data_IF_198802705540
#
_entry.id   IF_198802705540
#
_cell.length_a   1.000
_cell.length_b   1.000
_cell.length_c   1.000
_cell.angle_alpha   90.00
_cell.angle_beta   90.00
_cell.angle_gamma   90.00
#
_symmetry.space_group_name_H-M   'P 1'
#
loop_
_entity.id
_entity.type
_entity.pdbx_description
1 polymer ?
#
# COMPACT_ATOMS: atom_id res chain seq x y z
N UNK A 1 16.27 38.15 -9.43
CA UNK A 1 17.87 37.77 -8.90
C UNK A 1 17.52 38.45 -7.76
N UNK A 2 18.08 37.96 -6.11
CA UNK A 2 18.34 36.33 -5.65
C UNK A 2 17.74 36.00 -4.60
N UNK A 3 17.04 35.29 -4.57
CA UNK A 3 16.71 34.36 -3.10
C UNK A 3 17.60 33.15 -2.35
N UNK A 4 18.67 33.21 -2.30
CA UNK A 4 19.57 32.55 -1.80
C UNK A 4 20.78 32.59 -1.16
N UNK A 5 20.61 33.87 0.02
CA UNK A 5 21.14 33.65 1.37
C UNK A 5 20.59 33.88 2.62
N UNK A 6 19.63 33.14 3.12
CA UNK A 6 18.73 32.48 4.07
C UNK A 6 19.15 31.32 4.48
N UNK A 7 19.15 30.23 3.84
CA UNK A 7 19.73 28.66 4.10
C UNK A 7 20.95 28.64 4.50
N UNK A 8 22.38 29.46 4.73
CA UNK A 8 23.22 29.60 4.96
C UNK A 8 23.70 29.56 6.47
N UNK A 9 22.49 30.15 7.19
CA UNK A 9 23.27 30.43 8.81
C UNK A 9 22.67 29.70 9.84
N UNK A 10 22.40 28.52 9.65
CA UNK A 10 22.20 27.11 10.59
C UNK A 10 23.03 26.23 9.94
N UNK A 11 24.60 26.09 9.38
CA UNK A 11 24.95 25.00 9.01
C UNK A 11 26.45 25.33 9.49
N UNK A 12 27.03 26.54 10.21
CA UNK A 12 28.02 26.54 10.88
C UNK A 12 28.67 26.34 12.35
N UNK A 13 27.44 25.32 12.93
CA UNK A 13 28.25 25.06 14.07
C UNK A 13 28.90 23.22 14.59
N UNK A 14 29.32 23.06 13.10
CA UNK A 14 30.03 21.40 13.29
C UNK A 14 30.98 21.42 13.26
N UNK A 15 31.50 21.31 14.83
CA UNK A 15 32.92 21.27 15.47
C UNK A 15 33.22 20.91 16.85
N UNK A 16 32.96 19.74 17.40
CA UNK A 16 33.72 19.50 18.81
C UNK A 16 32.61 18.48 19.09
N UNK A 17 33.61 17.21 18.52
CA UNK A 17 33.49 15.55 19.63
C UNK A 17 34.15 16.00 21.09
N UNK A 18 33.04 15.34 21.83
CA UNK A 18 33.38 15.34 23.35
C UNK A 18 32.92 15.83 23.99
N UNK A 19 31.45 16.06 24.18
CA UNK A 19 30.87 16.40 25.41
C UNK A 19 29.25 15.76 25.14
N UNK A 20 28.64 15.00 26.49
CA UNK A 20 27.61 14.39 26.21
C UNK A 20 26.37 15.27 25.17
N UNK A 21 26.17 14.68 23.86
CA UNK A 21 25.43 15.60 23.12
C UNK A 21 24.32 15.98 23.76
N UNK A 22 23.51 16.71 24.15
CA UNK A 22 21.79 17.72 24.42
C UNK A 22 21.09 16.72 23.55
N UNK A 23 20.03 15.39 24.06
CA UNK A 23 18.60 14.70 23.21
C UNK A 23 18.50 15.85 22.56
N UNK A 24 17.91 15.58 21.36
CA UNK A 24 17.51 15.76 19.83
C UNK A 24 15.91 16.90 20.59
N UNK A 25 15.27 15.53 21.35
CA UNK A 25 14.10 15.94 21.61
C UNK A 25 14.46 17.64 22.63
N UNK A 26 15.05 17.81 23.23
CA UNK A 26 15.70 18.70 24.37
C UNK A 26 16.06 19.79 23.58
N UNK A 27 17.00 19.65 22.64
CA UNK A 27 17.42 20.70 21.92
C UNK A 27 16.48 21.31 20.92
N UNK A 28 15.29 20.48 20.24
CA UNK A 28 14.37 20.85 19.72
C UNK A 28 13.64 21.81 20.82
N UNK A 29 13.44 21.30 22.10
CA UNK A 29 12.50 22.73 22.89
C UNK A 29 12.52 23.52 23.14
N UNK A 30 14.53 23.42 23.35
CA UNK A 30 15.09 24.96 23.44
C UNK A 30 14.92 25.92 22.89
N UNK A 31 15.67 25.25 20.96
CA UNK A 31 14.50 26.20 19.58
C UNK A 31 13.57 26.46 19.81
N UNK A 32 12.85 25.83 20.23
CA UNK A 32 11.24 26.18 20.29
C UNK A 32 10.58 27.52 21.03
N UNK A 33 11.81 27.23 22.40
CA UNK A 33 11.62 28.51 23.14
C UNK A 33 12.19 29.59 23.12
N UNK A 34 13.60 29.67 21.87
CA UNK A 34 14.15 30.54 21.10
C UNK A 34 13.36 31.43 20.26
N UNK A 35 12.53 29.95 19.24
CA UNK A 35 11.58 30.77 17.98
C UNK A 35 10.91 31.50 19.25
N UNK A 36 9.77 31.10 20.11
CA UNK A 36 8.36 31.38 20.53
C UNK A 36 9.09 33.14 21.20
N UNK A 37 10.80 33.13 22.42
CA UNK A 37 11.12 34.78 22.56
C UNK A 37 11.44 35.32 21.16
N UNK A 38 11.86 35.14 20.36
CA UNK A 38 12.23 36.13 19.61
C UNK A 38 11.42 36.11 18.12
N UNK A 39 10.46 35.61 18.14
CA UNK A 39 9.63 35.66 17.05
C UNK A 39 7.86 35.69 17.74
N UNK A 40 6.94 35.84 18.92
CA UNK A 40 6.08 35.94 19.04
C UNK A 40 5.22 35.64 18.27
N UNK A 41 4.80 36.45 17.25
CA UNK A 41 3.81 36.94 16.00
C UNK A 41 3.87 35.54 15.39
N UNK A 42 4.92 34.96 14.75
CA UNK A 42 5.16 34.32 14.27
C UNK A 42 4.52 32.34 14.43
N UNK A 43 4.96 32.38 15.97
CA UNK A 43 4.66 31.43 16.45
C UNK A 43 3.04 31.76 16.82
N UNK A 44 2.14 32.54 17.19
CA UNK A 44 0.92 32.75 17.38
C UNK A 44 0.25 32.62 15.42
N UNK A 45 1.25 32.41 14.86
CA UNK A 45 0.72 32.22 13.54
C UNK A 45 0.61 30.70 13.70
N UNK A 46 1.54 30.13 14.28
CA UNK A 46 1.72 28.98 14.12
C UNK A 46 0.05 28.19 14.76
N UNK A 47 0.05 28.58 16.01
CA UNK A 47 -0.98 28.30 16.59
C UNK A 47 -2.31 28.76 15.72
N UNK A 48 -2.53 29.69 15.72
CA UNK A 48 -3.91 30.00 14.64
C UNK A 48 -3.79 28.95 13.20
N UNK A 49 -2.63 28.23 13.11
CA UNK A 49 -2.88 27.93 11.73
C UNK A 49 -3.13 25.98 12.11
N UNK A 50 -2.84 25.79 13.30
CA UNK A 50 -3.47 24.71 13.69
C UNK A 50 -5.02 24.59 14.22
N UNK A 51 -5.33 26.02 14.89
CA UNK A 51 -6.72 25.79 15.48
C UNK A 51 -7.65 25.95 14.13
N UNK A 52 -7.11 26.79 13.08
CA UNK A 52 -8.06 26.88 11.98
C UNK A 52 -8.14 25.30 11.53
N UNK A 53 -7.13 24.22 11.09
CA UNK A 53 -7.10 23.27 10.89
C UNK A 53 -8.36 22.47 11.25
N UNK A 54 -8.23 22.43 12.82
CA UNK A 54 -8.96 21.60 13.88
C UNK A 54 -10.51 21.78 13.67
N UNK A 55 -10.78 23.44 13.26
CA UNK A 55 -12.11 24.22 13.26
C UNK A 55 -12.65 23.68 12.03
N UNK A 56 -11.87 23.38 10.94
CA UNK A 56 -12.13 22.99 9.33
C UNK A 56 -11.95 21.39 9.32
N UNK A 57 -11.77 20.85 9.93
CA UNK A 57 -11.61 19.64 10.20
C UNK A 57 -12.74 19.24 11.11
N UNK A 58 -13.48 19.78 12.20
CA UNK A 58 -14.32 19.65 12.56
C UNK A 58 -15.47 19.74 12.11
N UNK A 59 -15.78 20.74 10.80
CA UNK A 59 -16.38 21.18 9.85
C UNK A 59 -16.86 20.17 9.07
N UNK A 60 -15.69 19.37 8.32
CA UNK A 60 -15.51 18.45 7.43
C UNK A 60 -16.68 17.09 7.95
N UNK A 61 -15.69 16.67 9.21
CA UNK A 61 -16.31 15.71 9.84
C UNK A 61 -17.70 15.50 10.34
N UNK A 62 -18.36 16.54 10.72
CA UNK A 62 -19.64 16.74 11.46
C UNK A 62 -20.90 16.23 10.19
N UNK A 63 -20.36 15.96 9.18
CA UNK A 63 -21.30 15.00 8.33
C UNK A 63 -20.78 13.56 8.29
N UNK A 64 -20.28 13.29 8.85
CA UNK A 64 -20.08 11.65 8.17
C UNK A 64 -20.54 10.86 8.90
N UNK A 65 -20.97 9.76 8.18
CA UNK A 65 -21.84 8.74 8.25
C UNK A 65 -21.28 7.68 9.27
N UNK A 66 -21.96 6.97 9.92
CA UNK A 66 -21.48 5.96 11.57
C UNK A 66 -21.21 4.69 10.97
N UNK A 67 -20.84 4.50 9.68
CA UNK A 67 -20.52 3.80 8.88
C UNK A 67 -18.88 3.62 8.37
N UNK A 68 -18.00 4.80 8.36
CA UNK A 68 -16.57 5.18 7.78
C UNK A 68 -16.45 5.71 8.76
N UNK A 69 -14.96 5.60 9.62
CA UNK A 69 -14.31 6.73 10.07
C UNK A 69 -13.56 7.58 9.74
N UNK A 70 -13.75 9.07 9.97
CA UNK A 70 -13.18 10.19 9.68
C UNK A 70 -12.08 9.93 9.15
N UNK A 71 -11.40 10.79 7.80
CA UNK A 71 -9.81 10.96 7.73
C UNK A 71 -9.12 11.30 9.72
N UNK A 72 -8.23 11.50 9.63
CA UNK A 72 -7.60 12.06 10.76
C UNK A 72 -7.64 13.66 10.75
N UNK A 73 -7.17 14.45 11.37
CA UNK A 73 -6.55 16.03 11.49
C UNK A 73 -5.12 15.54 10.94
N UNK A 74 -4.93 16.65 9.71
CA UNK A 74 -3.84 16.36 8.99
C UNK A 74 -3.03 18.03 8.68
N UNK A 75 -2.14 17.76 9.72
CA UNK A 75 -1.20 19.57 10.03
C UNK A 75 -0.06 19.61 9.15
N UNK A 76 0.50 18.62 8.09
CA UNK A 76 1.58 18.96 7.20
C UNK A 76 1.45 19.83 5.91
N UNK A 77 0.02 20.15 5.66
CA UNK A 77 0.54 21.17 4.41
C UNK A 77 0.51 23.01 5.34
N UNK A 78 0.65 22.72 6.77
CA UNK A 78 0.69 23.98 7.10
C UNK A 78 2.47 24.02 7.00
N UNK A 79 3.40 23.01 7.03
CA UNK A 79 4.64 23.20 6.47
C UNK A 79 5.10 24.26 8.45
N UNK A 80 4.84 22.99 8.94
CA UNK A 80 5.20 23.45 10.67
C UNK A 80 6.97 23.44 10.77
N UNK A 81 7.34 24.01 11.36
CA UNK A 81 9.00 23.65 12.18
C UNK A 81 9.05 22.37 13.38
N UNK A 82 10.04 21.75 12.81
CA UNK A 82 10.00 21.01 13.76
C UNK A 82 10.33 21.03 15.37
N UNK A 83 11.06 22.10 15.82
CA UNK A 83 11.23 22.52 16.85
C UNK A 83 9.51 22.86 17.41
N UNK A 84 8.63 23.59 16.92
CA UNK A 84 7.63 23.61 17.24
C UNK A 84 6.46 22.67 17.28
N UNK A 85 6.54 21.72 16.23
CA UNK A 85 5.68 20.32 16.41
C UNK A 85 6.10 19.27 17.70
N UNK A 86 7.68 19.23 17.59
CA UNK A 86 7.74 18.62 18.59
C UNK A 86 7.84 19.06 20.26
N UNK A 87 7.79 20.57 20.52
CA UNK A 87 7.30 21.16 21.60
C UNK A 87 5.83 20.99 22.12
N UNK A 88 4.82 21.10 20.74
CA UNK A 88 3.57 20.67 21.30
C UNK A 88 2.84 19.98 21.56
N UNK A 89 3.59 18.44 20.94
CA UNK A 89 2.96 17.28 20.88
C UNK A 89 3.79 16.92 22.53
N UNK A 90 5.05 17.17 23.01
CA UNK A 90 5.32 16.74 24.43
C UNK A 90 4.75 17.41 25.06
N UNK A 91 4.11 19.35 25.13
CA UNK A 91 3.31 19.54 26.30
C UNK A 91 1.83 18.71 26.07
N UNK A 92 1.10 18.64 24.94
CA UNK A 92 -0.08 17.80 25.16
C UNK A 92 -0.03 16.31 25.36
N UNK A 93 1.09 15.56 25.75
CA UNK A 93 1.90 14.21 26.00
C UNK A 93 2.52 14.70 27.88
N UNK A 94 2.04 15.40 28.36
CA UNK A 94 2.47 15.84 29.85
C UNK A 94 1.18 15.30 30.69
N UNK A 95 0.05 15.49 30.30
CA UNK A 95 -1.49 14.68 30.72
C UNK A 95 -1.95 13.11 30.15
N UNK A 96 -1.33 12.52 29.65
CA UNK A 96 -1.57 11.32 29.20
C UNK A 96 -2.93 10.78 29.37
N UNK A 97 -3.63 11.18 30.53
CA UNK A 97 -5.33 10.65 30.75
C UNK A 97 -6.10 11.08 29.69
N UNK A 98 -5.57 12.44 29.49
CA UNK A 98 -6.54 13.18 28.47
C UNK A 98 -6.20 12.57 26.95
N UNK A 99 -5.17 12.47 26.73
CA UNK A 99 -5.15 11.43 25.36
C UNK A 99 -5.58 10.22 25.17
N UNK A 100 -5.58 9.02 26.29
CA UNK A 100 -6.09 7.57 26.10
C UNK A 100 -7.02 7.43 27.23
N UNK A 101 -8.05 6.96 26.65
CA UNK A 101 -8.99 6.12 28.00
C UNK A 101 -8.53 5.16 28.52
N UNK A 102 -7.95 5.30 29.43
CA UNK A 102 -7.40 5.05 30.86
C UNK A 102 -8.44 3.67 31.30
N UNK A 103 -7.77 2.40 31.08
CA UNK A 103 -8.63 1.02 31.27
C UNK A 103 -8.73 0.78 33.03
N UNK A 104 -8.22 2.00 33.39
CA UNK A 104 -7.80 1.67 35.08
C UNK A 104 -8.32 2.78 36.05
N UNK A 105 -9.67 2.23 36.98
CA UNK A 105 -10.26 3.54 38.04
C UNK A 105 -9.16 4.19 38.32
N UNK A 106 -9.30 5.90 38.45
CA UNK A 106 -8.32 6.42 39.39
C UNK A 106 -7.53 5.73 40.59
N UNK A 107 -6.88 5.99 41.24
CA UNK A 107 -6.34 5.66 42.62
C UNK A 107 -7.37 6.17 43.43
N UNK A 108 -8.18 6.49 44.57
CA UNK A 108 -8.74 7.08 45.43
C UNK A 108 -8.40 8.78 45.68
N UNK A 109 -8.92 9.49 45.54
CA UNK A 109 -8.85 10.96 45.74
C UNK A 109 -7.65 11.48 44.33
N UNK A 110 -7.63 11.28 43.01
CA UNK A 110 -7.10 11.55 42.01
C UNK A 110 -8.57 12.17 41.48
N UNK A 111 -8.98 13.05 41.02
CA UNK A 111 -10.09 13.43 39.89
C UNK A 111 -9.51 12.83 38.18
N UNK A 112 -10.23 11.67 38.04
CA UNK A 112 -9.72 10.65 36.36
C UNK A 112 -10.10 12.32 35.72
N UNK A 113 -8.79 12.67 34.67
CA UNK A 113 -8.65 13.50 34.24
C UNK A 113 -9.59 12.44 32.89
N UNK A 114 -11.03 13.60 32.45
CA UNK A 114 -11.81 12.95 31.37
C UNK A 114 -10.86 12.74 30.26
N UNK A 115 -11.10 11.30 29.39
CA UNK A 115 -10.35 11.52 27.96
C UNK A 115 -11.31 12.48 27.45
N UNK A 116 -10.36 13.22 26.37
CA UNK A 116 -10.22 14.20 25.58
C UNK A 116 -10.38 13.66 24.34
N UNK A 117 -11.04 13.51 23.33
CA UNK A 117 -11.11 13.03 21.76
C UNK A 117 -10.30 14.15 21.27
N UNK A 118 -10.79 15.63 21.26
CA UNK A 118 -9.96 16.36 20.29
C UNK A 118 -8.44 17.04 21.06
N UNK A 119 -7.75 16.70 21.98
CA UNK A 119 -6.77 16.56 22.48
C UNK A 119 -6.02 15.14 22.08
N UNK A 120 -6.37 14.21 21.99
CA UNK A 120 -6.30 12.78 21.31
C UNK A 120 -6.14 12.92 20.02
N UNK A 121 -6.72 14.09 18.98
CA UNK A 121 -6.77 14.08 17.68
C UNK A 121 -5.83 14.88 17.48
N UNK A 122 -5.47 16.00 18.55
CA UNK A 122 -4.56 17.12 18.25
C UNK A 122 -2.92 16.41 18.27
N UNK A 123 -2.96 15.41 19.42
CA UNK A 123 -1.85 14.53 19.51
C UNK A 123 -1.10 13.94 18.69
N UNK A 124 -2.23 12.77 18.03
CA UNK A 124 -1.87 12.18 16.51
C UNK A 124 -1.48 12.80 15.44
N UNK A 125 -2.04 13.85 15.38
CA UNK A 125 -1.99 14.97 14.13
C UNK A 125 -0.22 15.89 14.77
N UNK A 126 -0.13 16.14 15.72
CA UNK A 126 1.66 16.44 15.69
C UNK A 126 2.23 15.12 15.27
N UNK A 127 2.13 14.00 15.55
CA UNK A 127 2.93 12.75 15.51
C UNK A 127 3.45 12.82 14.62
N UNK A 128 1.90 12.54 13.57
CA UNK A 128 1.84 12.62 11.92
C UNK A 128 2.78 13.57 11.01
N UNK A 129 2.71 14.86 11.82
CA UNK A 129 3.50 15.88 10.97
C UNK A 129 4.96 15.92 11.24
N UNK A 130 5.34 15.14 12.11
CA UNK A 130 6.72 16.13 12.71
C UNK A 130 7.39 14.10 12.00
N UNK A 131 6.76 12.66 12.06
CA UNK A 131 6.78 12.02 10.83
C UNK A 131 7.27 12.20 9.51
N UNK A 132 6.22 13.39 9.03
CA UNK A 132 6.22 13.61 7.37
C UNK A 132 7.13 15.20 7.29
N UNK A 133 7.62 15.34 8.75
CA UNK A 133 8.60 16.96 8.51
C UNK A 133 9.77 16.84 7.36
N UNK A 134 10.08 17.38 6.62
CA UNK A 134 11.78 17.64 6.02
C UNK A 134 13.12 17.29 6.64
N UNK A 135 13.26 18.20 8.28
CA UNK A 135 14.28 17.68 8.93
C UNK A 135 14.40 16.36 9.31
N UNK A 136 15.52 15.85 9.51
CA UNK A 136 15.99 14.16 9.55
C UNK A 136 15.85 14.34 10.96
N UNK A 137 16.25 15.39 11.76
CA UNK A 137 15.73 15.05 13.50
C UNK A 137 14.82 14.28 14.24
N UNK A 138 13.99 14.56 13.15
CA UNK A 138 12.54 13.94 13.78
C UNK A 138 12.28 12.99 14.07
N UNK A 139 13.29 11.60 13.26
CA UNK A 139 13.96 10.20 14.00
C UNK A 139 13.83 10.16 14.93
N UNK A 140 14.83 10.61 15.38
CA UNK A 140 15.61 10.68 17.28
C UNK A 140 14.59 11.64 17.91
N UNK A 141 14.20 12.61 17.79
CA UNK A 141 13.29 13.05 18.64
C UNK A 141 11.59 12.24 18.32
N UNK A 142 11.46 11.73 18.05
CA UNK A 142 10.18 10.80 18.00
C UNK A 142 10.92 9.72 18.78
N UNK A 143 11.99 8.78 18.37
CA UNK A 143 12.77 8.08 19.12
C UNK A 143 12.77 8.17 20.72
N UNK A 144 13.11 9.22 21.17
CA UNK A 144 13.53 9.81 22.21
C UNK A 144 12.23 10.78 23.08
N UNK A 145 11.28 10.86 22.38
CA UNK A 145 9.53 10.68 22.76
C UNK A 145 9.10 9.98 23.21
N UNK A 146 8.91 8.83 22.60
CA UNK A 146 8.06 7.81 22.74
C UNK A 146 8.97 6.91 24.44
N UNK A 147 10.08 7.48 24.62
CA UNK A 147 11.31 6.24 25.74
C UNK A 147 10.94 7.26 26.86
N UNK A 148 10.56 8.61 26.64
CA UNK A 148 10.23 9.66 27.34
C UNK A 148 8.77 9.52 28.31
N UNK A 149 7.83 9.66 26.97
CA UNK A 149 6.65 8.88 27.15
C UNK A 149 6.73 7.74 28.16
N UNK A 150 7.24 6.40 27.65
CA UNK A 150 7.02 5.43 28.09
C UNK A 150 8.00 5.22 29.64
N UNK A 151 8.91 5.89 30.03
CA UNK A 151 9.50 6.30 31.40
C UNK A 151 8.25 7.13 32.50
N UNK A 152 7.74 8.03 31.79
CA UNK A 152 6.64 8.82 32.59
C UNK A 152 5.26 8.34 32.86
N UNK A 153 4.54 7.39 31.71
CA UNK A 153 3.56 6.78 31.29
C UNK A 153 3.53 5.53 30.66
N UNK A 154 3.97 4.36 31.14
CA UNK A 154 4.30 2.96 30.39
C UNK A 154 2.36 2.68 29.58
N UNK A 155 1.40 2.86 30.79
CA UNK A 155 -0.10 2.72 29.89
C UNK A 155 -0.10 3.28 28.48
N UNK A 156 0.40 4.66 28.47
CA UNK A 156 -0.28 5.29 27.22
C UNK A 156 0.71 5.37 26.20
N UNK A 157 2.32 5.26 26.66
CA UNK A 157 3.45 4.29 25.16
C UNK A 157 2.83 3.14 24.56
N UNK A 158 2.03 2.65 25.19
CA UNK A 158 1.09 1.25 24.39
C UNK A 158 0.26 1.76 23.43
N UNK A 159 -0.20 2.67 24.16
CA UNK A 159 -1.92 3.06 22.76
C UNK A 159 -1.44 4.13 21.70
N UNK A 160 -0.31 4.58 21.78
CA UNK A 160 0.38 4.81 20.29
C UNK A 160 0.69 4.04 19.19
N UNK A 161 0.42 3.63 18.30
CA UNK A 161 1.21 2.91 17.33
C UNK A 161 2.78 3.45 17.19
N UNK A 162 3.77 3.39 17.89
CA UNK A 162 4.83 4.11 17.47
C UNK A 162 5.43 3.29 16.60
N UNK A 163 5.62 1.84 16.03
CA UNK A 163 5.96 1.58 14.94
C UNK A 163 5.53 2.06 13.57
N UNK A 164 4.02 2.54 13.38
CA UNK A 164 3.69 3.26 12.45
C UNK A 164 4.41 4.76 12.42
N UNK A 165 4.21 5.45 13.32
CA UNK A 165 4.79 6.67 13.10
C UNK A 165 6.53 6.90 13.03
N UNK A 166 7.11 5.63 13.93
CA UNK A 166 8.50 5.74 13.32
C UNK A 166 8.63 5.37 11.87
N UNK A 167 7.80 4.34 10.91
CA UNK A 167 8.05 3.87 10.11
C UNK A 167 7.53 4.75 9.20
N UNK A 168 6.32 6.00 9.48
CA UNK A 168 6.28 7.50 8.68
C UNK A 168 7.65 7.98 8.48
N UNK A 169 8.49 8.02 9.74
CA UNK A 169 9.56 8.99 9.94
C UNK A 169 10.47 8.59 9.63
N UNK A 170 10.69 7.35 9.17
CA UNK A 170 12.35 6.71 8.53
C UNK A 170 12.21 7.11 6.93
N UNK A 171 13.83 7.53 6.93
CA UNK A 171 14.33 7.43 5.38
C UNK A 171 14.91 6.66 5.31
N UNK A 172 14.85 6.11 4.16
CA UNK A 172 15.33 5.13 2.92
C UNK A 172 16.98 4.53 4.12
N UNK A 173 18.39 5.82 4.28
CA UNK A 173 19.35 4.89 4.66
C UNK A 173 18.65 4.95 6.59
N UNK A 174 18.45 5.38 6.81
CA UNK A 174 17.50 4.90 8.40
C UNK A 174 17.15 3.70 8.45
N UNK A 175 16.32 3.39 7.32
CA UNK A 175 15.47 2.42 7.17
C UNK A 175 16.56 1.06 6.96
N UNK A 176 17.39 1.35 6.16
CA UNK A 176 18.30 0.03 5.74
C UNK A 176 19.59 -0.33 7.49
N UNK A 177 19.78 0.72 7.92
CA UNK A 177 20.36 0.17 8.94
C UNK A 177 19.68 -0.42 9.86
N UNK A 178 18.47 0.03 10.28
CA UNK A 178 17.36 -0.62 11.44
C UNK A 178 17.10 -1.72 10.77
N UNK A 179 17.13 -2.28 9.62
CA UNK A 179 16.30 -3.09 9.26
C UNK A 179 17.39 -4.53 9.34
N UNK A 180 18.52 -4.00 8.93
CA UNK A 180 20.04 -4.79 9.54
C UNK A 180 20.61 -5.50 10.36
N UNK A 181 20.17 -4.21 11.64
CA UNK A 181 20.17 -4.77 13.32
C UNK A 181 18.80 -5.45 13.73
N UNK A 182 17.39 -5.21 13.61
CA UNK A 182 16.54 -5.40 13.71
C UNK A 182 16.23 -6.89 12.85
N UNK A 183 17.09 -7.26 11.96
CA UNK A 183 17.15 -9.03 11.25
C UNK A 183 18.09 -9.53 12.38
N UNK A 184 19.39 -8.79 12.76
CA UNK A 184 19.97 -10.10 13.67
C UNK A 184 19.19 -10.48 15.05
N UNK A 185 18.84 -8.90 15.76
CA UNK A 185 17.74 -9.41 17.09
C UNK A 185 16.67 -10.09 16.85
N UNK A 186 16.60 -10.61 15.55
CA UNK A 186 15.26 -11.10 15.19
C UNK A 186 14.16 -11.34 15.90
N UNK A 187 13.79 -10.16 16.17
CA UNK A 187 12.59 -10.20 17.36
C UNK A 187 11.64 -10.87 16.36
N UNK A 188 10.16 -11.35 17.08
CA UNK A 188 9.16 -11.95 16.90
C UNK A 188 8.03 -11.02 16.13
N UNK A 189 7.37 -11.54 14.71
CA UNK A 189 6.25 -10.28 14.78
C UNK A 189 5.01 -11.68 15.31
N UNK A 190 4.68 -10.64 15.58
CA UNK A 190 2.85 -11.90 15.95
C UNK A 190 2.24 -11.39 14.61
N UNK A 191 2.17 -12.69 14.52
CA UNK A 191 1.32 -13.50 13.18
C UNK A 191 -0.22 -12.41 12.86
N UNK A 192 -0.77 -12.30 13.91
CA UNK A 192 -2.51 -11.11 13.65
C UNK A 192 -2.17 -9.97 13.42
N UNK A 193 -1.52 -9.40 14.14
CA UNK A 193 -0.48 -7.70 13.83
C UNK A 193 0.94 -7.88 12.95
N UNK A 194 0.77 -8.63 12.03
CA UNK A 194 2.38 -7.84 11.58
C UNK A 194 3.27 -6.40 11.37
N UNK A 195 1.57 -6.05 11.23
CA UNK A 195 1.54 -4.54 11.01
C UNK A 195 1.80 -3.53 11.96
N UNK A 196 2.04 -4.26 13.19
CA UNK A 196 2.74 -3.29 14.77
C UNK A 196 3.75 -3.90 14.85
N UNK A 197 4.45 -4.42 13.83
CA UNK A 197 6.20 -4.31 13.88
C UNK A 197 6.51 -3.20 13.56
N UNK A 198 7.64 -2.79 14.27
CA UNK A 198 8.75 -1.60 13.02
C UNK A 198 9.64 -2.37 12.15
N UNK A 199 10.12 -3.62 12.07
CA UNK A 199 11.04 -4.13 11.50
C UNK A 199 10.10 -4.19 10.48
N UNK A 200 8.16 -4.83 9.99
CA UNK A 200 7.57 -5.24 9.19
C UNK A 200 7.33 -4.31 8.57
N UNK A 201 7.18 -2.82 9.28
CA UNK A 201 6.77 -1.66 8.80
C UNK A 201 7.88 -0.99 7.75
N UNK A 202 8.84 -1.21 8.32
CA UNK A 202 10.18 -0.70 7.24
C UNK A 202 10.40 -1.42 6.24
N UNK A 203 10.58 -2.70 6.62
CA UNK A 203 10.44 -3.97 5.67
C UNK A 203 9.18 -3.50 3.88
N UNK A 204 8.08 -3.27 4.72
CA UNK A 204 6.98 -3.17 4.07
C UNK A 204 6.92 -2.01 2.95
N UNK A 205 7.52 -1.15 3.55
CA UNK A 205 7.41 0.22 3.03
C UNK A 205 8.73 0.86 2.23
N UNK A 206 9.51 -0.50 2.46
CA UNK A 206 10.87 -0.05 1.51
C UNK A 206 10.96 -0.82 0.78
N UNK A 207 10.49 -2.39 0.73
CA UNK A 207 10.49 -3.42 -0.16
C UNK A 207 10.90 -2.97 -1.51
N UNK A 208 10.75 -2.24 -2.43
CA UNK A 208 11.32 -2.26 -3.83
C UNK A 208 12.31 -1.15 -4.03
N UNK A 209 12.96 -0.41 -2.43
CA UNK A 209 13.78 0.56 -2.80
C UNK A 209 15.03 0.30 -1.74
N UNK A 210 15.09 -1.22 -1.68
CA UNK A 210 15.90 -1.51 -0.69
C UNK A 210 17.41 -1.68 -1.24
N UNK A 211 18.66 -1.15 -0.99
CA UNK A 211 20.20 -2.48 -1.63
C UNK A 211 19.73 -4.03 -1.43
N UNK A 212 20.15 -4.50 -2.52
CA UNK A 212 20.27 -6.35 -2.48
C UNK A 212 20.93 -6.72 -1.37
N UNK A 213 21.89 -5.85 -0.80
CA UNK A 213 22.37 -6.72 0.42
C UNK A 213 21.17 -7.01 2.05
N UNK A 214 21.02 -5.98 2.25
CA UNK A 214 19.54 -5.57 3.03
C UNK A 214 17.98 -6.00 2.76
N UNK A 215 17.77 -6.10 1.10
CA UNK A 215 16.81 -6.96 0.57
C UNK A 215 16.60 -8.08 0.90
N UNK A 216 18.02 -8.62 1.08
CA UNK A 216 18.08 -10.10 1.36
C UNK A 216 18.02 -10.61 2.67
N UNK A 217 18.50 -9.44 3.62
CA UNK A 217 17.96 -10.16 5.28
C UNK A 217 17.09 -9.66 5.51
N UNK A 218 16.16 -8.62 4.79
CA UNK A 218 14.74 -8.21 5.16
C UNK A 218 13.98 -9.79 4.40
N UNK A 219 14.07 -10.13 3.48
CA UNK A 219 13.61 -11.46 2.87
C UNK A 219 14.13 -12.96 4.05
N UNK A 220 15.23 -13.05 4.22
CA UNK A 220 15.55 -14.50 5.10
C UNK A 220 14.80 -13.93 6.68
N UNK A 221 14.49 -12.70 7.12
CA UNK A 221 13.33 -12.29 8.26
C UNK A 221 12.33 -12.90 8.35
N UNK A 222 11.76 -12.28 7.30
CA UNK A 222 10.34 -12.81 7.21
C UNK A 222 10.13 -13.65 6.86
N UNK A 223 10.59 -14.98 6.03
CA UNK A 223 10.62 -15.94 5.58
C UNK A 223 10.46 -16.47 7.43
N UNK A 224 11.75 -16.74 7.94
CA UNK A 224 11.95 -16.77 9.82
C UNK A 224 10.44 -16.91 10.45
N UNK A 225 9.79 -15.63 9.70
CA UNK A 225 8.72 -15.44 10.47
C UNK A 225 7.39 -16.03 10.60
N UNK A 226 6.93 -16.83 8.73
CA UNK A 226 5.96 -17.38 8.35
C UNK A 226 7.00 -19.20 8.23
N UNK A 227 6.95 -19.63 9.41
CA UNK A 227 7.57 -21.60 8.66
C UNK A 227 6.59 -22.37 7.97
N UNK A 228 5.48 -21.82 8.88
CA UNK A 228 3.96 -22.89 7.83
C UNK A 228 3.33 -21.88 6.33
N UNK A 229 4.31 -21.09 5.75
CA UNK A 229 3.47 -20.67 4.39
C UNK A 229 2.55 -19.84 4.93
N UNK A 230 1.94 -19.49 3.63
CA UNK A 230 0.65 -18.41 4.01
C UNK A 230 -0.21 -18.53 4.39
N UNK A 231 -0.85 -17.67 5.20
CA UNK A 231 -2.21 -17.93 5.77
C UNK A 231 -3.17 -16.68 5.64
N UNK A 232 -4.15 -16.71 6.05
CA UNK A 232 -5.37 -16.09 5.86
C UNK A 232 -5.08 -14.61 6.63
N UNK A 233 -4.65 -13.70 5.42
CA UNK A 233 -4.33 -12.30 5.77
C UNK A 233 -2.89 -11.97 5.91
N UNK A 234 -2.02 -12.93 5.37
CA UNK A 234 -0.59 -13.15 5.55
C UNK A 234 -0.08 -11.94 4.26
N UNK A 235 -0.05 -10.51 5.24
CA UNK A 235 0.93 -9.53 4.30
C UNK A 235 2.41 -9.73 4.73
N UNK A 236 2.89 -10.62 5.02
CA UNK A 236 4.30 -11.19 4.90
C UNK A 236 4.47 -11.62 3.50
N UNK A 237 4.01 -12.58 3.11
CA UNK A 237 4.14 -13.30 1.67
C UNK A 237 3.78 -11.77 0.59
N UNK A 238 2.92 -11.04 0.79
CA UNK A 238 3.01 -9.83 -0.13
C UNK A 238 3.87 -8.89 0.52
N UNK A 239 4.80 -8.96 1.05
CA UNK A 239 5.93 -8.04 1.08
C UNK A 239 6.71 -8.79 0.72
N UNK A 240 7.35 -10.33 0.85
CA UNK A 240 8.08 -11.02 0.04
C UNK A 240 8.22 -11.18 -1.35
N UNK A 241 7.20 -10.95 -2.05
CA UNK A 241 6.90 -10.78 -3.18
C UNK A 241 7.63 -9.36 -3.91
N UNK A 242 7.34 -8.39 -3.31
CA UNK A 242 7.82 -7.09 -3.59
C UNK A 242 9.43 -6.95 -3.31
N UNK A 243 9.57 -7.81 -2.19
CA UNK A 243 11.28 -7.52 -1.73
C UNK A 243 11.77 -8.31 -3.06
N UNK A 244 11.59 -9.81 -3.19
CA UNK A 244 12.59 -11.04 -4.51
C UNK A 244 10.97 -11.33 -5.30
N UNK A 245 10.18 -10.88 -6.12
CA UNK A 245 9.34 -11.40 -6.55
C UNK A 245 9.93 -13.08 -7.41
N UNK A 246 10.71 -13.03 -7.97
CA UNK A 246 11.10 -14.25 -8.06
C UNK A 246 11.67 -15.42 -7.42
N UNK A 247 12.46 -15.13 -6.11
CA UNK A 247 12.00 -15.71 -5.04
C UNK A 247 11.21 -16.20 -4.41
N UNK A 248 10.71 -15.57 -4.12
CA UNK A 248 8.97 -15.67 -3.36
C UNK A 248 8.18 -16.54 -3.73
N UNK A 249 7.79 -16.59 -5.67
CA UNK A 249 7.21 -17.56 -6.34
C UNK A 249 8.27 -18.94 -6.62
N UNK A 250 9.34 -18.72 -6.06
CA UNK A 250 9.84 -20.45 -6.43
C UNK A 250 9.59 -20.64 -4.44
N UNK A 251 9.33 -20.47 -3.32
CA UNK A 251 9.52 -20.43 -2.38
C UNK A 251 7.62 -20.78 -1.45
N UNK A 252 6.81 -20.03 -2.33
CA UNK A 252 5.50 -20.05 -1.98
C UNK A 252 5.11 -21.70 -2.24
N UNK A 253 5.77 -22.35 -3.76
CA UNK A 253 5.11 -23.40 -4.09
C UNK A 253 5.47 -25.02 -2.77
N UNK A 254 6.16 -24.47 -2.33
CA UNK A 254 6.50 -25.96 -1.11
C UNK A 254 5.15 -26.01 -0.45
N UNK A 255 4.14 -24.59 -0.37
CA UNK A 255 3.29 -24.37 0.78
C UNK A 255 2.15 -25.06 0.26
N UNK A 256 1.88 -24.88 -1.31
CA UNK A 256 0.69 -25.78 -1.58
C UNK A 256 0.16 -26.87 -1.06
N UNK A 257 0.66 -28.25 -0.94
CA UNK A 257 -0.04 -29.15 -0.50
C UNK A 257 -0.16 -29.10 1.20
N UNK A 258 -0.15 -27.86 1.58
CA UNK A 258 -0.38 -27.52 2.94
C UNK A 258 -2.00 -27.76 3.38
N UNK A 259 -2.73 -28.12 4.21
CA UNK A 259 -3.87 -28.16 4.31
C UNK A 259 -4.30 -26.43 4.96
N UNK A 260 -4.97 -25.50 3.71
CA UNK A 260 -5.64 -24.03 4.94
C UNK A 260 -7.30 -24.04 5.76
N UNK A 261 -7.37 -25.81 6.15
CA UNK A 261 -8.47 -25.88 6.92
C UNK A 261 -8.38 -27.74 7.18
N UNK A 262 -9.63 -28.45 7.53
CA UNK A 262 -9.99 -29.30 8.03
C UNK A 262 -10.30 -30.13 7.01
N UNK A 263 -10.49 -29.30 5.34
CA UNK A 263 -11.36 -30.05 4.51
C UNK A 263 -10.62 -29.57 2.99
N UNK A 264 -9.62 -28.94 2.86
CA UNK A 264 -8.76 -28.98 1.89
C UNK A 264 -7.21 -29.50 1.84
N UNK A 265 -7.14 -30.12 0.43
CA UNK A 265 -5.99 -31.27 0.15
C UNK A 265 -4.97 -29.25 -0.30
N UNK A 266 -5.16 -28.67 -0.64
CA UNK A 266 -3.97 -27.58 -0.69
C UNK A 266 -4.42 -26.64 0.07
N UNK A 267 -3.44 -25.24 0.02
CA UNK A 267 -2.82 -24.22 0.33
C UNK A 267 -4.03 -23.07 -0.47
N UNK A 268 -5.05 -22.63 -0.61
CA UNK A 268 -5.87 -21.67 -1.36
C UNK A 268 -4.86 -20.28 -1.33
N UNK A 269 -4.08 -19.24 -0.38
CA UNK A 269 -3.62 -18.37 -0.12
C UNK A 269 -2.69 -18.55 -0.87
N UNK A 270 -1.74 -19.69 -1.32
CA UNK A 270 -0.36 -19.66 -2.78
C UNK A 270 -1.23 -19.86 -4.06
N UNK A 271 -2.62 -19.98 -3.93
CA UNK A 271 -2.79 -19.41 -5.30
C UNK A 271 -3.27 -17.54 -5.09
N UNK A 272 -4.12 -17.33 -4.23
CA UNK A 272 -4.03 -16.54 -4.30
C UNK A 272 -3.18 -15.34 -4.14
N UNK A 273 -2.02 -15.29 -3.94
CA UNK A 273 -0.60 -14.84 -3.81
C UNK A 273 0.25 -15.14 -5.80
N UNK A 274 0.07 -15.90 -6.24
CA UNK A 274 0.48 -16.37 -7.35
C UNK A 274 -0.45 -15.41 -8.58
N UNK A 275 -1.40 -15.86 -8.29
CA UNK A 275 -2.74 -14.71 -8.81
C UNK A 275 -2.25 -13.28 -8.82
N UNK A 276 -2.39 -12.71 -8.12
CA UNK A 276 -1.79 -11.20 -7.05
C UNK A 276 -0.83 -10.71 -8.07
N UNK A 277 0.43 -11.88 -7.74
CA UNK A 277 1.85 -11.22 -8.24
C UNK A 277 2.49 -12.23 -9.14
N UNK A 278 1.28 -12.30 -10.09
CA UNK A 278 2.15 -13.01 -11.31
C UNK A 278 3.04 -12.82 -12.24
N UNK A 279 3.76 -13.48 -13.13
CA UNK A 279 4.60 -13.30 -14.04
C UNK A 279 5.08 -14.86 -14.52
N UNK A 280 6.09 -14.88 -15.66
CA UNK A 280 7.12 -15.63 -16.03
C UNK A 280 7.42 -16.24 -14.41
N UNK A 281 7.54 -17.57 -14.67
CA UNK A 281 8.07 -18.80 -13.98
C UNK A 281 8.22 -19.81 -14.57
N UNK A 282 9.28 -20.42 -15.00
CA UNK A 282 9.03 -22.32 -14.94
C UNK A 282 8.60 -23.08 -14.01
N UNK A 283 8.94 -22.33 -12.95
CA UNK A 283 8.61 -23.78 -11.79
C UNK A 283 6.87 -23.21 -11.37
N UNK A 284 6.69 -22.25 -11.45
CA UNK A 284 5.19 -21.65 -11.63
C UNK A 284 4.51 -22.87 -12.73
N UNK A 285 5.11 -22.41 -13.54
CA UNK A 285 4.50 -23.04 -14.88
C UNK A 285 3.82 -24.84 -14.49
N UNK A 286 5.34 -25.17 -14.41
CA UNK A 286 5.28 -26.81 -14.09
C UNK A 286 4.39 -27.17 -12.63
N UNK A 287 4.32 -26.45 -11.70
CA UNK A 287 3.40 -26.65 -10.66
C UNK A 287 2.25 -26.27 -10.93
N UNK A 288 1.79 -25.31 -11.94
CA UNK A 288 0.11 -25.29 -12.15
C UNK A 288 -0.26 -25.86 -13.32
N UNK A 289 0.61 -26.52 -13.90
CA UNK A 289 0.12 -27.88 -14.46
C UNK A 289 -0.22 -28.83 -13.90
N UNK A 290 0.55 -29.17 -13.09
CA UNK A 290 0.36 -30.15 -12.39
C UNK A 290 -0.77 -30.20 -11.40
N UNK A 291 -1.09 -28.73 -10.33
CA UNK A 291 -2.06 -28.65 -10.10
C UNK A 291 -3.68 -28.73 -10.54
N UNK A 292 -3.54 -28.89 -11.87
CA UNK A 292 -4.60 -28.94 -12.82
C UNK A 292 -5.27 -30.13 -13.17
N UNK A 293 -4.32 -31.19 -12.69
CA UNK A 293 -4.73 -32.64 -12.81
C UNK A 293 -5.55 -33.17 -11.45
N UNK A 294 -5.30 -32.01 -10.31
CA UNK A 294 -6.26 -32.78 -9.04
C UNK A 294 -7.55 -32.65 -9.19
N UNK A 295 -8.27 -33.69 -8.77
CA UNK A 295 -9.53 -33.69 -9.24
C UNK A 295 -10.39 -33.17 -7.96
N UNK A 296 -9.51 -32.78 -6.83
CA UNK A 296 -10.03 -31.98 -5.67
C UNK A 296 -9.76 -30.44 -5.80
N UNK A 297 -9.24 -29.98 -6.87
CA UNK A 297 -9.37 -28.49 -6.84
C UNK A 297 -10.79 -27.84 -7.88
N UNK A 298 -11.31 -27.50 -6.36
CA UNK A 298 -12.81 -26.43 -7.06
C UNK A 298 -12.93 -26.07 -7.83
N UNK A 299 -13.83 -25.45 -8.48
CA UNK A 299 -13.80 -25.49 -10.14
C UNK A 299 -13.15 -23.35 -9.71
N UNK A 300 -13.66 -22.86 -9.05
CA UNK A 300 -12.79 -21.46 -8.92
C UNK A 300 -11.04 -21.00 -8.74
N UNK A 301 -10.94 -22.55 -7.98
CA UNK A 301 -9.12 -22.80 -8.27
C UNK A 301 -9.15 -22.92 -9.28
N UNK A 302 -8.79 -23.79 -9.99
CA UNK A 302 -9.20 -24.32 -11.41
C UNK A 302 -8.65 -23.08 -12.06
N UNK A 303 -10.09 -22.16 -12.68
CA UNK A 303 -9.97 -21.01 -12.90
C UNK A 303 -8.55 -20.08 -13.02
N UNK A 304 -8.74 -20.04 -11.68
CA UNK A 304 -7.51 -19.23 -10.68
C UNK A 304 -6.16 -19.56 -11.81
N UNK A 305 -5.61 -21.33 -11.37
CA UNK A 305 -4.56 -21.52 -11.89
C UNK A 305 -4.33 -21.35 -13.40
N UNK A 306 -5.43 -21.40 -14.16
CA UNK A 306 -5.16 -21.63 -15.67
C UNK A 306 -4.31 -20.03 -15.74
N UNK A 307 -4.99 -18.45 -15.07
CA UNK A 307 -4.93 -17.49 -15.35
C UNK A 307 -3.20 -17.90 -15.27
N UNK A 308 -2.88 -18.02 -14.08
CA UNK A 308 -1.66 -18.10 -13.05
C UNK A 308 -0.54 -18.74 -14.48
N UNK A 309 -0.79 -19.56 -14.89
CA UNK A 309 -0.17 -20.77 -15.89
C UNK A 309 0.33 -19.78 -17.38
N UNK A 310 -0.73 -19.08 -17.95
CA UNK A 310 -0.86 -18.24 -18.43
C UNK A 310 0.43 -16.92 -18.39
N UNK A 311 0.15 -16.74 -17.56
CA UNK A 311 1.30 -15.53 -16.87
C UNK A 311 2.63 -16.11 -16.57
N UNK A 312 2.22 -17.42 -16.36
CA UNK A 312 3.96 -17.83 -15.79
C UNK A 312 4.45 -18.97 -17.33
N UNK A 313 3.69 -18.62 -18.06
CA UNK A 313 4.21 -19.57 -19.16
C UNK A 313 3.26 -19.03 -20.82
N UNK A 314 3.86 -17.63 -20.82
CA UNK A 314 3.26 -17.17 -22.19
C UNK A 314 3.47 -17.87 -23.45
N UNK A 315 4.56 -17.89 -23.69
CA UNK A 315 5.08 -18.44 -24.59
C UNK A 315 4.53 -20.06 -25.28
N UNK A 316 3.92 -20.32 -24.60
CA UNK A 316 3.23 -22.19 -24.43
C UNK A 316 1.79 -22.32 -24.44
N UNK A 317 1.74 -21.09 -23.40
CA UNK A 317 0.03 -21.20 -22.84
C UNK A 317 -0.83 -20.51 -23.58
N UNK A 318 -0.19 -18.96 -23.97
CA UNK A 318 -1.29 -18.00 -25.15
C UNK A 318 -2.20 -19.02 -26.01
N UNK A 319 -1.67 -20.23 -27.15
CA UNK A 319 -2.58 -20.78 -27.58
C UNK A 319 -3.43 -21.55 -27.26
N UNK A 320 -3.14 -22.33 -26.11
CA UNK A 320 -4.18 -23.01 -25.65
C UNK A 320 -4.93 -22.41 -24.79
N UNK A 321 -4.70 -20.76 -24.23
CA UNK A 321 -5.91 -20.15 -23.56
C UNK A 321 -7.33 -19.25 -24.74
N UNK A 322 -6.19 -19.04 -25.91
CA UNK A 322 -7.32 -18.54 -26.97
C UNK A 322 -8.34 -19.59 -27.35
N UNK A 323 -8.22 -21.21 -27.87
CA UNK A 323 -8.65 -22.22 -27.89
C UNK A 323 -9.68 -22.36 -26.59
N UNK A 324 -9.37 -22.30 -25.31
CA UNK A 324 -10.40 -22.88 -24.44
C UNK A 324 -11.46 -21.62 -24.51
N UNK A 325 -10.44 -20.21 -24.34
CA UNK A 325 -11.67 -19.28 -24.80
C UNK A 325 -12.85 -19.02 -25.95
N UNK A 326 -11.91 -19.74 -27.19
CA UNK A 326 -13.35 -19.80 -28.47
C UNK A 326 -13.63 -20.58 -28.03
N UNK A 327 -13.61 -21.87 -27.57
CA UNK A 327 -14.82 -23.26 -27.50
C UNK A 327 -15.81 -22.85 -26.66
N UNK A 328 -15.71 -22.16 -25.13
CA UNK A 328 -16.26 -21.64 -24.38
C UNK A 328 -17.14 -20.50 -24.80
N UNK A 329 -16.82 -19.79 -25.41
CA UNK A 329 -17.61 -18.84 -25.98
C UNK A 329 -18.60 -19.57 -26.94
N UNK A 330 -18.44 -20.24 -27.94
CA UNK A 330 -18.79 -21.07 -28.72
C UNK A 330 -19.68 -22.57 -28.13
N UNK A 331 -19.72 -23.10 -27.30
CA UNK A 331 -20.36 -23.41 -26.26
C UNK A 331 -21.70 -22.97 -25.52
N UNK A 332 -21.60 -21.44 -24.83
CA UNK A 332 -22.34 -20.32 -24.59
C UNK A 332 -23.33 -19.63 -25.97
N UNK A 333 -22.86 -19.61 -26.87
CA UNK A 333 -23.69 -19.51 -27.83
C UNK A 333 -24.58 -20.32 -28.24
N UNK A 334 -24.10 -21.76 -28.62
CA UNK A 334 -24.89 -22.84 -28.94
C UNK A 334 -25.77 -22.80 -27.49
N UNK A 335 -25.95 -22.58 -26.57
CA UNK A 335 -26.77 -22.80 -25.12
C UNK A 335 -27.43 -21.55 -25.22
N UNK A 336 -27.32 -20.71 -25.91
CA UNK A 336 -27.92 -19.56 -25.18
C UNK A 336 -27.73 -18.74 -24.18
N UNK A 337 -26.68 -18.78 -23.48
CA UNK A 337 -26.55 -18.86 -21.69
C UNK A 337 -25.58 -17.21 -22.14
N UNK A 338 -25.65 -16.47 -21.10
CA UNK A 338 -25.06 -15.47 -20.81
C UNK A 338 -24.06 -16.18 -20.53
N UNK A 339 -22.74 -15.34 -20.96
CA UNK A 339 -21.65 -15.54 -20.36
C UNK A 339 -21.39 -14.78 -18.84
N UNK A 340 -20.98 -15.71 -18.02
CA UNK A 340 -20.92 -15.25 -16.38
C UNK A 340 -19.61 -13.73 -16.58
N UNK A 341 -20.03 -12.84 -16.03
CA UNK A 341 -18.70 -11.85 -14.94
C UNK A 341 -18.29 -12.71 -14.35
N UNK A 342 -17.03 -12.44 -14.36
CA UNK A 342 -15.52 -12.85 -13.90
C UNK A 342 -16.00 -14.70 -13.54
N UNK A 343 -16.25 -15.52 -14.69
CA UNK A 343 -16.49 -16.60 -15.56
C UNK A 343 -14.91 -16.72 -16.05
N UNK A 344 -14.62 -18.16 -16.57
CA UNK A 344 -13.11 -18.41 -17.35
C UNK A 344 -13.11 -17.38 -18.48
N UNK A 345 -13.98 -17.37 -19.21
CA UNK A 345 -13.43 -16.43 -20.47
C UNK A 345 -13.47 -14.81 -19.68
N UNK A 346 -14.23 -14.56 -18.38
CA UNK A 346 -13.53 -13.13 -18.48
C UNK A 346 -11.79 -13.01 -17.83
N UNK A 347 -11.91 -13.99 -17.14
CA UNK A 347 -10.34 -14.50 -16.39
C UNK A 347 -9.45 -14.19 -17.25
N UNK A 348 -9.88 -14.86 -18.61
CA UNK A 348 -8.37 -15.54 -19.10
C UNK A 348 -8.34 -14.18 -20.21
N UNK A 349 -9.15 -13.43 -20.99
CA UNK A 349 -9.51 -12.45 -21.64
C UNK A 349 -8.37 -11.23 -20.83
N UNK A 350 -8.50 -11.09 -19.63
CA UNK A 350 -8.12 -10.08 -18.94
C UNK A 350 -6.56 -10.51 -18.81
N UNK A 351 -6.31 -11.88 -18.37
CA UNK A 351 -4.80 -12.38 -18.32
C UNK A 351 -4.31 -12.33 -19.89
N UNK A 352 -4.76 -12.59 -21.00
CA UNK A 352 -4.21 -12.00 -22.12
C UNK A 352 -3.75 -10.87 -22.31
N UNK A 353 -4.37 -9.88 -21.96
CA UNK A 353 -4.37 -8.75 -21.80
C UNK A 353 -2.68 -8.87 -21.04
N UNK A 354 -2.59 -8.80 -20.16
CA UNK A 354 -1.21 -8.91 -19.37
C UNK A 354 -0.03 -9.57 -19.72
N UNK A 355 0.00 -10.76 -20.46
CA UNK A 355 0.99 -11.27 -21.36
C UNK A 355 1.42 -10.34 -22.63
N UNK A 356 3.17 -10.44 -22.78
CA UNK A 356 4.02 -9.46 -24.01
C UNK A 356 3.55 -10.93 -24.43
N UNK A 357 2.45 -11.12 -25.90
CA UNK A 357 2.57 -11.84 -26.83
C UNK A 357 1.93 -11.02 -28.27
N UNK A 358 2.28 -11.48 -29.05
CA UNK A 358 1.82 -10.85 -30.41
C UNK A 358 0.45 -11.50 -30.93
N UNK A 359 0.27 -12.66 -30.45
CA UNK A 359 -0.49 -14.24 -30.48
C UNK A 359 -2.07 -13.45 -29.80
N UNK A 360 -1.87 -13.30 -28.75
CA UNK A 360 -2.29 -12.55 -27.29
C UNK A 360 -3.03 -11.17 -27.47
N UNK A 361 -2.21 -10.55 -28.29
CA UNK A 361 -3.07 -9.13 -29.07
C UNK A 361 -3.67 -9.43 -29.97
N UNK A 362 -3.23 -10.34 -31.09
CA UNK A 362 -4.61 -10.70 -32.31
C UNK A 362 -5.26 -11.19 -31.75
N UNK A 363 -5.70 -12.07 -30.80
CA UNK A 363 -6.72 -12.97 -30.46
C UNK A 363 -7.53 -11.90 -29.60
N UNK A 364 -7.20 -10.98 -29.21
CA UNK A 364 -7.95 -9.57 -28.14
C UNK A 364 -8.67 -8.81 -29.26
N UNK A 365 -7.68 -8.64 -30.32
CA UNK A 365 -8.21 -7.22 -31.13
C UNK A 365 -9.50 -8.41 -31.69
N UNK A 366 -9.22 -9.73 -32.45
CA UNK A 366 -10.41 -10.26 -32.71
C UNK A 366 -11.95 -10.21 -32.05
N UNK A 367 -11.51 -10.93 -30.42
CA UNK A 367 -12.25 -10.62 -29.45
C UNK A 367 -13.08 -8.88 -29.21
N UNK A 368 -12.36 -8.26 -29.23
CA UNK A 368 -13.16 -6.77 -29.52
C UNK A 368 -13.86 -6.52 -30.63
N UNK A 369 -13.50 -7.01 -31.80
CA UNK A 369 -14.75 -6.46 -33.17
C UNK A 369 -15.45 -7.42 -33.84
N UNK A 370 -15.60 -9.27 -33.00
CA UNK A 370 -16.15 -9.63 -33.63
C UNK A 370 -17.49 -9.51 -33.01
N UNK A 371 -18.75 -9.16 -33.79
CA UNK A 371 -20.21 -8.98 -33.05
C UNK A 371 -20.61 -10.25 -32.80
N UNK A 372 -20.10 -11.09 -32.83
CA UNK A 372 -20.74 -12.46 -32.22
C UNK A 372 -20.73 -12.46 -30.75
N UNK A 373 -19.46 -12.10 -30.36
CA UNK A 373 -18.66 -12.08 -29.00
C UNK A 373 -19.67 -10.94 -27.97
N UNK A 374 -20.24 -11.16 -27.14
CA UNK A 374 -20.54 -10.59 -26.02
C UNK A 374 -20.14 -8.97 -25.34
N UNK A 375 -20.81 -8.09 -25.60
CA UNK A 375 -20.55 -5.98 -25.44
C UNK A 375 -19.45 -6.93 -24.32
N UNK A 376 -19.81 -7.34 -22.99
CA UNK A 376 -18.99 -7.25 -21.92
C UNK A 376 -17.35 -8.14 -22.30
N UNK A 377 -17.61 -9.23 -22.92
CA UNK A 377 -16.34 -9.51 -23.43
C UNK A 377 -15.27 -8.59 -24.36
N UNK A 378 -16.00 -8.29 -25.35
CA UNK A 378 -15.30 -7.26 -26.34
C UNK A 378 -15.00 -5.98 -25.37
N UNK A 379 -15.53 -5.16 -25.06
CA UNK A 379 -15.04 -4.31 -23.77
C UNK A 379 -14.34 -4.57 -23.09
N UNK A 380 -13.56 -6.17 -22.20
CA UNK A 380 -12.57 -6.22 -21.70
C UNK A 380 -11.29 -6.36 -22.80
N UNK A 381 -11.51 -7.11 -23.82
CA UNK A 381 -10.52 -7.07 -24.86
C UNK A 381 -10.09 -5.64 -25.23
N UNK A 382 -10.72 -4.64 -25.30
CA UNK A 382 -10.54 -3.40 -26.02
C UNK A 382 -10.15 -3.16 -24.61
N UNK A 383 -10.33 -3.08 -23.32
CA UNK A 383 -9.78 -2.32 -22.05
C UNK A 383 -8.28 -2.82 -22.28
N UNK A 384 -7.86 -4.11 -22.12
CA UNK A 384 -6.80 -5.10 -21.91
C UNK A 384 -5.79 -4.01 -23.31
N UNK A 385 -6.37 -4.41 -24.58
CA UNK A 385 -5.61 -3.46 -25.73
C UNK A 385 -5.13 -2.24 -25.23
N UNK A 386 -5.72 -1.24 -24.81
CA UNK A 386 -5.79 0.36 -24.62
C UNK A 386 -4.91 0.17 -23.08
N UNK A 387 -5.05 -0.61 -22.00
CA UNK A 387 -4.22 -0.44 -21.18
C UNK A 387 -2.57 -0.77 -21.26
N UNK A 388 -2.54 -1.48 -22.13
CA UNK A 388 -1.31 -1.87 -22.71
C UNK A 388 -0.06 -1.16 -23.33
N UNK A 389 -1.06 -0.13 -23.70
CA UNK A 389 -0.46 0.84 -25.09
C UNK A 389 -0.36 0.48 -26.50
N UNK A 390 -0.88 -0.96 -26.83
CA UNK A 390 -0.38 -1.56 -27.85
C UNK A 390 -0.66 -0.51 -29.02
N UNK A 391 0.53 -0.47 -30.33
CA UNK A 391 0.30 0.34 -31.25
C UNK A 391 -1.22 0.43 -32.42
N UNK A 392 -1.43 1.48 -32.17
CA UNK A 392 -3.02 1.65 -32.89
C UNK A 392 -4.14 1.48 -32.06
N UNK A 393 -4.22 0.64 -30.75
CA UNK A 393 -5.05 1.15 -30.08
C UNK A 393 -6.24 2.12 -29.89
N UNK A 394 -5.81 3.39 -29.89
CA UNK A 394 -6.50 4.14 -29.43
C UNK A 394 -7.28 4.36 -30.52
N UNK A 395 -6.64 4.19 -31.65
CA UNK A 395 -7.72 4.97 -32.66
C UNK A 395 -8.94 3.26 -32.79
N UNK A 396 -8.64 2.26 -32.55
CA UNK A 396 -9.28 1.44 -33.14
C UNK A 396 -10.68 1.24 -31.66
N UNK A 397 -9.82 1.85 -30.43
CA UNK A 397 -10.80 1.70 -29.46
C UNK A 397 -11.88 2.95 -29.57
N UNK A 398 -11.57 4.17 -30.13
CA UNK A 398 -12.79 5.14 -31.12
C UNK A 398 -13.71 4.19 -31.88
N UNK A 399 -13.06 3.86 -33.08
CA UNK A 399 -14.25 2.87 -34.02
C UNK A 399 -14.95 2.31 -33.42
N UNK A 400 -14.75 1.73 -32.24
CA UNK A 400 -15.52 0.71 -31.64
C UNK A 400 -16.53 1.67 -30.63
N UNK A 401 -15.98 2.37 -30.55
CA UNK A 401 -16.91 3.06 -28.92
C UNK A 401 -17.82 4.47 -29.61
N UNK A 402 -17.80 3.81 -31.30
CA UNK A 402 -18.60 4.68 -32.00
C UNK A 402 -20.13 3.85 -32.22
N UNK A 403 -19.64 2.47 -32.30
CA UNK A 403 -20.63 1.47 -32.74
C UNK A 403 -21.50 1.06 -31.22
N UNK A 404 -20.52 1.17 -30.03
CA UNK A 404 -21.09 0.68 -28.64
C UNK A 404 -22.37 1.11 -28.12
N UNK A 405 -22.72 0.28 -27.20
CA UNK A 405 -24.15 0.46 -26.45
C UNK A 405 -23.64 2.29 -25.83
N UNK A 406 -24.36 2.94 -25.30
CA UNK A 406 -24.43 4.12 -24.25
C UNK A 406 -23.93 3.50 -22.68
N UNK A 407 -24.60 2.87 -22.07
CA UNK A 407 -23.68 2.40 -20.80
C UNK A 407 -22.57 1.93 -21.11
N UNK A 408 -22.36 1.06 -22.18
CA UNK A 408 -20.73 0.60 -22.77
C UNK A 408 -19.82 1.81 -22.46
N UNK A 409 -19.87 2.28 -23.63
CA UNK A 409 -19.58 3.82 -23.83
C UNK A 409 -19.10 4.85 -22.93
N UNK A 410 -20.26 4.40 -21.67
CA UNK A 410 -19.99 5.31 -20.17
C UNK A 410 -18.71 4.56 -19.30
N UNK A 411 -19.36 3.08 -18.97
CA UNK A 411 -17.98 2.21 -18.18
C UNK A 411 -16.94 2.47 -18.81
N UNK A 412 -16.52 2.55 -20.03
CA UNK A 412 -14.67 3.00 -21.16
C UNK A 412 -14.46 4.14 -20.86
N UNK A 413 -14.95 4.89 -21.15
CA UNK A 413 -14.99 6.67 -20.78
C UNK A 413 -14.30 6.64 -19.45
N UNK A 414 -15.02 5.89 -18.17
CA UNK A 414 -14.99 5.95 -17.01
C UNK A 414 -13.58 5.28 -16.42
N UNK A 415 -13.55 4.29 -17.47
CA UNK A 415 -11.96 3.44 -16.59
C UNK A 415 -10.97 3.85 -17.95
N UNK A 416 -11.02 4.89 -18.98
CA UNK A 416 -10.11 5.30 -19.34
C UNK A 416 -9.43 6.53 -18.17
N UNK A 417 -10.40 7.33 -17.68
CA UNK A 417 -10.06 8.42 -16.94
C UNK A 417 -9.70 7.91 -15.56
N UNK A 418 -10.14 6.81 -14.78
CA UNK A 418 -9.78 6.60 -13.40
C UNK A 418 -8.49 5.44 -13.62
N UNK A 419 -8.54 4.79 -14.74
CA UNK A 419 -7.57 3.61 -14.24
C UNK A 419 -6.24 3.22 -15.96
N UNK A 420 -6.68 3.80 -16.51
CA UNK A 420 -5.43 3.43 -17.75
C UNK A 420 -4.30 4.42 -17.84
N UNK A 421 -4.47 5.79 -17.27
CA UNK A 421 -3.55 6.95 -17.13
C UNK A 421 -3.37 7.34 -18.49
N UNK A 422 -1.82 7.38 -19.17
CA UNK A 422 -1.69 7.98 -20.32
C UNK A 422 -2.46 7.40 -21.89
N UNK A 423 -2.31 6.06 -21.92
CA UNK A 423 -3.24 5.51 -23.28
C UNK A 423 -4.97 5.88 -22.66
N UNK A 424 -5.27 5.77 -21.52
CA UNK A 424 -6.57 6.46 -21.63
C UNK A 424 -6.95 7.87 -21.99
N UNK A 425 -6.08 8.95 -21.56
CA UNK A 425 -6.34 10.25 -21.97
C UNK A 425 -5.74 9.93 -23.37
N UNK A 426 -5.52 9.57 -24.27
CA UNK A 426 -4.85 9.26 -25.56
C UNK A 426 -6.30 9.05 -26.47
N UNK A 427 -7.06 8.01 -25.75
CA UNK A 427 -8.11 7.42 -26.34
C UNK A 427 -9.27 8.31 -25.86
N UNK A 428 -9.44 9.14 -25.10
CA UNK A 428 -10.43 10.22 -25.38
C UNK A 428 -9.87 11.64 -26.17
N UNK A 429 -8.89 11.80 -25.86
CA UNK A 429 -8.48 13.09 -27.10
C UNK A 429 -9.07 12.52 -28.51
N UNK A 430 -8.70 11.15 -28.84
CA UNK A 430 -9.06 10.05 -30.29
C UNK A 430 -10.71 10.46 -29.99
N UNK A 431 -11.14 10.78 -29.32
CA UNK A 431 -12.69 10.30 -29.13
C UNK A 431 -13.64 11.76 -29.29
N UNK A 432 -12.72 12.38 -29.29
CA UNK A 432 -13.02 14.33 -28.62
C UNK A 432 -12.53 15.19 -30.39
N UNK A 433 -11.52 14.09 -31.58
CA UNK A 433 -11.43 14.72 -32.58
C UNK A 433 -12.42 14.03 -33.61
N UNK A 434 -13.13 13.13 -33.51
CA UNK A 434 -14.01 12.48 -34.55
C UNK A 434 -15.67 13.35 -33.91
N UNK A 435 -15.66 14.63 -33.49
CA UNK A 435 -16.78 15.00 -33.38
C UNK A 435 -17.31 16.41 -34.52
#
# INVERSE_FOLDING_TARGET
MRPLAMFAMLAALGGAVGRGATPTLDALTGEAAKLKAACPDRWAEFERGVDRAVDDHDRRVAGWRKRSAPPGLDLRPLGLPLAFLAAQARHLGEEPEALFPGGRRPAAGRAAAKYDPARALRHAAYLEAIAGNPDERRIEALREYRDDLGRRHPASERSIPWPAVLAGAATRGWAVDRIRDLAREAPPLDPNAPGDSLPFRLIGRFAGELPPDAAKVAYDYLVMQSPHGPTNGDRIWDVLFRLDPPRARREVLAHFDGPTGPKADFNIYVVMLLEKHAGPSPEVARAARTWLEKESLAPYFRRAVREILLRADPDREVKPAVEHVDRLLAEHARKGEVVPAQGDVHRLVLALGEVDSREADDALARYAFDRTIPESIRALALASLVKHDRPGTPALAARWLAEASPPMREYVRKQARDSWGEPGRRLLEELGRGR
#
